data_IF_682895008710
#
_entry.id   IF_682895008710
#
_cell.length_a   1.000
_cell.length_b   1.000
_cell.length_c   1.000
_cell.angle_alpha   90.00
_cell.angle_beta   90.00
_cell.angle_gamma   90.00
#
_symmetry.space_group_name_H-M   'P 1'
#
loop_
_entity.id
_entity.type
_entity.pdbx_description
1 polymer ?
#
# COMPACT_ATOMS: atom_id res chain seq x y z
N UNK A 1 17.74 -2.02 -2.68
CA UNK A 1 16.33 -0.84 -2.99
C UNK A 1 16.37 0.41 -1.80
N UNK A 2 15.98 1.67 -2.71
CA UNK A 2 16.06 2.79 -2.04
C UNK A 2 14.88 3.05 -1.44
N UNK A 3 13.14 2.75 -2.12
CA UNK A 3 12.09 3.23 -2.21
C UNK A 3 11.02 2.32 -2.79
N UNK A 4 10.13 1.48 -1.99
CA UNK A 4 9.23 0.88 -2.30
C UNK A 4 7.83 1.62 -2.52
N UNK A 5 7.16 1.63 -3.40
CA UNK A 5 5.58 2.26 -3.98
C UNK A 5 4.71 0.96 -3.59
N UNK A 6 3.80 1.69 -2.57
CA UNK A 6 2.16 0.93 -3.01
C UNK A 6 1.36 1.98 -3.49
N UNK A 7 0.62 1.74 -4.48
CA UNK A 7 -0.22 1.62 -4.67
C UNK A 7 -1.80 1.18 -3.83
N UNK A 8 -2.47 2.94 -3.61
CA UNK A 8 -3.49 2.54 -2.55
C UNK A 8 -4.59 2.76 -3.41
N UNK A 9 -5.69 1.92 -3.37
CA UNK A 9 -6.98 2.71 -3.90
C UNK A 9 -8.15 2.09 -2.70
N UNK A 10 -9.28 3.11 -3.14
CA UNK A 10 -10.30 2.55 -2.31
C UNK A 10 -11.05 1.26 -3.19
N UNK A 11 -11.91 0.72 -2.34
CA UNK A 11 -12.45 -0.57 -2.55
C UNK A 11 -14.24 -0.02 -2.77
N UNK A 12 -14.86 -1.12 -3.80
CA UNK A 12 -15.96 -0.57 -4.41
C UNK A 12 -16.83 -0.67 -3.06
N UNK A 13 -16.64 -1.78 -1.58
CA UNK A 13 -17.60 -2.21 -0.85
C UNK A 13 -17.09 -1.51 0.51
N UNK A 14 -15.95 -0.74 0.69
CA UNK A 14 -15.72 0.26 1.41
C UNK A 14 -13.95 -0.23 1.75
N UNK A 15 -13.41 0.56 2.63
CA UNK A 15 -11.68 0.44 2.57
C UNK A 15 -11.14 0.50 2.17
N UNK A 16 -9.45 0.26 2.02
CA UNK A 16 -8.82 0.41 0.94
C UNK A 16 -7.51 -0.66 0.83
N UNK A 17 -7.40 -0.73 -0.51
CA UNK A 17 -6.09 -1.69 -0.85
C UNK A 17 -5.16 -0.95 -0.99
N UNK A 18 -3.58 -2.05 -0.71
CA UNK A 18 -2.68 -2.19 -1.75
C UNK A 18 -1.72 -2.46 -1.75
N UNK A 19 -1.16 -2.45 -3.13
CA UNK A 19 -0.48 -3.33 -3.15
C UNK A 19 0.99 -2.70 -3.97
N UNK A 20 2.13 -3.25 -3.42
CA UNK A 20 3.30 -3.11 -4.04
C UNK A 20 3.62 -3.23 -5.56
N UNK A 21 4.59 -1.94 -6.07
CA UNK A 21 5.11 -2.13 -7.17
C UNK A 21 5.97 -2.74 -7.26
N UNK A 22 6.15 -4.09 -8.30
CA UNK A 22 7.27 -4.50 -8.47
C UNK A 22 7.59 -5.66 -7.46
N UNK A 23 6.74 -5.65 -6.20
CA UNK A 23 6.96 -6.91 -5.55
C UNK A 23 5.80 -7.92 -5.16
N UNK A 24 5.51 -9.01 -4.73
CA UNK A 24 4.52 -9.60 -4.54
C UNK A 24 3.86 -9.44 -2.96
N UNK A 25 3.55 -8.03 -2.24
CA UNK A 25 3.02 -7.66 -1.30
C UNK A 25 1.27 -7.25 -1.88
N UNK A 26 0.45 -7.19 -0.76
CA UNK A 26 -0.31 -6.99 -0.95
C UNK A 26 -1.28 -7.08 0.40
N UNK A 27 -1.82 -5.73 0.76
CA UNK A 27 -2.87 -5.52 1.82
C UNK A 27 -4.29 -5.13 1.66
N UNK A 28 -5.10 -4.92 2.81
CA UNK A 28 -6.04 -4.24 2.71
C UNK A 28 -6.49 -4.13 4.31
N UNK A 29 -7.37 -2.81 4.42
CA UNK A 29 -7.56 -2.67 5.71
C UNK A 29 -8.89 -1.65 5.55
N UNK A 30 -10.16 -1.36 6.77
CA UNK A 30 -11.33 -0.46 6.68
C UNK A 30 -10.81 1.26 6.61
N UNK A 31 -9.59 1.44 7.04
CA UNK A 31 -9.41 2.74 7.23
C UNK A 31 -7.62 3.15 6.45
N UNK A 32 -7.54 3.69 6.38
CA UNK A 32 -6.04 4.64 6.11
C UNK A 32 -5.16 4.25 7.14
N UNK A 33 -5.65 4.82 8.22
CA UNK A 33 -4.24 4.47 9.62
C UNK A 33 -4.01 2.74 9.65
N UNK A 34 -4.73 2.12 9.78
CA UNK A 34 -4.65 0.39 9.95
C UNK A 34 -3.88 0.19 8.57
N UNK A 35 -4.24 0.51 7.54
CA UNK A 35 -3.89 0.36 6.19
C UNK A 35 -2.20 0.00 6.40
N UNK A 36 -1.69 1.11 6.75
CA UNK A 36 -0.35 1.98 7.26
C UNK A 36 0.71 1.32 7.57
N UNK A 37 -0.54 0.73 8.73
CA UNK A 37 0.17 0.15 9.75
C UNK A 37 0.51 -1.53 8.75
N UNK A 38 0.03 -1.89 8.45
CA UNK A 38 -0.30 -3.11 7.67
C UNK A 38 0.72 -3.07 6.70
N UNK A 39 0.62 -1.96 5.92
CA UNK A 39 2.13 -2.16 4.89
C UNK A 39 2.95 -1.98 5.83
N UNK A 40 3.30 -1.23 6.49
CA UNK A 40 4.62 -1.29 7.22
C UNK A 40 5.11 -2.53 7.67
N UNK A 41 4.20 -3.31 8.57
CA UNK A 41 4.23 -4.53 9.17
C UNK A 41 4.44 -5.66 7.88
N UNK A 42 4.01 -5.39 6.84
CA UNK A 42 4.31 -6.71 5.57
C UNK A 42 5.53 -6.16 4.82
N UNK A 43 6.22 -5.11 4.74
CA UNK A 43 7.27 -4.86 4.46
C UNK A 43 8.79 -5.63 5.51
N UNK A 44 8.10 -5.28 6.78
CA UNK A 44 8.54 -5.61 7.87
C UNK A 44 9.34 -7.15 7.97
N UNK A 45 8.01 -7.99 7.06
CA UNK A 45 8.03 -9.48 7.51
C UNK A 45 8.75 -9.81 5.86
N UNK A 46 8.56 -9.04 4.90
CA UNK A 46 9.27 -9.60 3.52
C UNK A 46 10.27 -9.41 3.30
N UNK A 47 10.94 -8.50 4.00
CA UNK A 47 12.57 -7.99 3.95
C UNK A 47 13.54 -8.58 5.09
N UNK A 48 14.56 -8.98 4.72
CA UNK A 48 15.37 -9.03 5.95
C UNK A 48 15.97 -7.63 6.48
N UNK A 49 16.38 -7.42 6.98
CA UNK A 49 16.92 -5.87 7.73
C UNK A 49 17.86 -5.22 6.90
N UNK A 50 18.82 -5.98 6.61
CA UNK A 50 19.63 -5.30 5.55
C UNK A 50 19.55 -5.21 3.96
N UNK A 51 18.17 -5.70 4.02
CA UNK A 51 17.84 -5.62 2.21
C UNK A 51 16.30 -4.82 2.52
N UNK A 52 15.66 -4.23 3.69
CA UNK A 52 14.85 -3.54 3.59
C UNK A 52 14.61 -2.07 2.87
N UNK A 53 13.57 -1.63 2.04
CA UNK A 53 13.89 -0.30 1.56
C UNK A 53 14.10 0.96 2.39
N UNK A 54 14.75 2.06 2.28
CA UNK A 54 14.65 2.92 3.34
C UNK A 54 13.56 3.94 3.30
N UNK A 55 12.46 3.72 2.57
CA UNK A 55 11.62 4.48 2.21
C UNK A 55 10.74 3.90 1.57
N UNK A 56 9.15 3.97 1.94
CA UNK A 56 8.04 3.33 1.74
C UNK A 56 7.09 4.45 1.04
N UNK A 57 6.58 4.50 -0.26
CA UNK A 57 6.20 5.49 -0.60
C UNK A 57 4.80 5.05 -0.74
N UNK A 58 3.27 5.87 -0.36
CA UNK A 58 1.98 5.54 -0.46
C UNK A 58 1.62 6.99 -1.66
N UNK A 59 1.06 5.98 -2.37
CA UNK A 59 0.15 6.79 -3.76
C UNK A 59 -0.70 6.35 -3.68
N UNK A 60 -1.86 7.29 -2.70
CA UNK A 60 -3.44 7.30 -3.15
C UNK A 60 -3.50 7.46 -4.78
N UNK A 61 -4.67 6.85 -5.31
CA UNK A 61 -4.90 6.52 -6.28
C UNK A 61 -6.73 7.06 -5.96
N UNK A 62 -6.82 8.32 -6.59
CA UNK A 62 -8.52 9.09 -6.29
C UNK A 62 -9.19 8.74 -7.92
N UNK A 63 -10.41 8.00 -7.64
CA UNK A 63 -10.91 8.00 -9.41
C UNK A 63 -12.48 9.13 -8.65
N UNK A 64 -13.36 9.94 -9.79
CA UNK A 64 -14.42 10.02 -9.88
C UNK A 64 -14.80 10.06 -10.71
N UNK A 65 -16.45 9.49 -10.35
CA UNK A 65 -17.00 9.32 -12.10
C UNK A 65 -18.32 10.09 -12.21
N UNK A 66 -18.04 11.11 -13.00
CA UNK A 66 -19.16 12.06 -13.27
C UNK A 66 -20.16 11.50 -14.27
N UNK A 67 -22.10 11.33 -13.97
CA UNK A 67 -22.54 11.46 -15.09
C UNK A 67 -23.02 12.77 -15.80
N UNK A 68 -22.92 12.30 -17.49
CA UNK A 68 -22.96 13.42 -18.17
C UNK A 68 -24.64 13.34 -19.24
#
# INVERSE_FOLDING_TARGET
MDELVFLIEAAPEGGFTARALGEAIFTEADDRETLKKLILDAVDCHYEPEERPRLVRFHFVQDEVVAI
#
